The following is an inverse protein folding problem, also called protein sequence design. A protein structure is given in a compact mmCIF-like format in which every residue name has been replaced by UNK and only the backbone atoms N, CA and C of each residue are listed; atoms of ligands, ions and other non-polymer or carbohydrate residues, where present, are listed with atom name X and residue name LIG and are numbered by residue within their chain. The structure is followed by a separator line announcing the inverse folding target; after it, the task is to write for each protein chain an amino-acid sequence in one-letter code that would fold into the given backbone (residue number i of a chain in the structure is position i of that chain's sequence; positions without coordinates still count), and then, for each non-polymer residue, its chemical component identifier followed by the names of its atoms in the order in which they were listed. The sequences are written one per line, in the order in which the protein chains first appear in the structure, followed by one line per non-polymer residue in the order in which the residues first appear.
data_IF_369574023803
#
_entry.id   IF_369574023803
#
_cell.length_a   1.000
_cell.length_b   1.000
_cell.length_c   1.000
_cell.angle_alpha   90.00
_cell.angle_beta   90.00
_cell.angle_gamma   90.00
#
_symmetry.space_group_name_H-M   'P 1'
#
loop_
_entity.id
_entity.type
_entity.pdbx_description
1 polymer ?
#
# COMPACT_ATOMS: atom_id res chain seq x y z
N UNK A 1 -15.26 -56.68 -8.07
CA UNK A 1 -15.22 -56.97 -7.01
C UNK A 1 -13.95 -57.04 -6.34
N UNK A 2 -13.40 -56.50 -5.27
CA UNK A 2 -14.10 -56.04 -4.05
C UNK A 2 -13.12 -56.15 -2.70
N UNK A 3 -12.18 -55.85 -2.26
CA UNK A 3 -12.72 -55.42 -0.60
C UNK A 3 -10.98 -56.29 -0.91
N UNK A 4 -10.20 -55.95 0.68
CA UNK A 4 -10.38 -54.98 1.62
C UNK A 4 -9.05 -55.22 2.93
N UNK A 5 -8.16 -53.65 2.96
CA UNK A 5 -7.85 -53.30 4.45
C UNK A 5 -7.23 -54.32 5.05
N UNK A 6 -6.04 -54.27 5.42
CA UNK A 6 -5.26 -54.31 7.14
C UNK A 6 -4.25 -53.07 6.75
N UNK A 7 -3.49 -52.10 7.18
CA UNK A 7 -3.39 -51.77 8.69
C UNK A 7 -2.48 -52.70 9.47
N UNK A 8 -1.57 -52.19 10.12
CA UNK A 8 -0.65 -52.24 11.21
C UNK A 8 0.71 -52.09 10.95
N UNK A 9 2.40 -52.27 11.40
CA UNK A 9 1.87 -51.22 12.76
C UNK A 9 3.28 -50.87 12.91
N UNK A 10 4.41 -49.93 12.08
CA UNK A 10 5.80 -49.50 12.85
C UNK A 10 5.89 -49.60 14.14
N UNK A 11 5.97 -50.69 14.81
CA UNK A 11 6.52 -50.83 16.29
C UNK A 11 7.66 -49.86 17.07
N UNK A 12 7.07 -49.31 18.16
CA UNK A 12 8.17 -48.89 18.72
C UNK A 12 9.49 -47.80 19.03
N UNK A 13 9.84 -47.26 19.64
CA UNK A 13 10.07 -46.38 20.94
C UNK A 13 11.81 -45.72 20.51
N UNK A 14 12.04 -44.36 20.83
CA UNK A 14 12.71 -44.05 22.27
C UNK A 14 12.49 -42.76 22.55
N UNK A 15 12.24 -41.91 23.92
CA UNK A 15 12.41 -41.31 24.48
C UNK A 15 13.61 -40.86 25.17
N UNK A 16 13.82 -39.68 25.00
CA UNK A 16 14.77 -38.93 25.90
C UNK A 16 14.23 -37.52 25.42
N UNK A 17 13.38 -36.69 26.52
CA UNK A 17 13.61 -36.01 28.05
C UNK A 17 14.03 -34.46 27.62
N UNK A 18 13.55 -33.62 27.96
CA UNK A 18 13.62 -32.23 27.72
C UNK A 18 14.46 -31.18 27.56
N UNK A 19 14.58 -30.23 26.98
CA UNK A 19 15.13 -29.00 27.40
C UNK A 19 14.35 -27.76 27.21
N UNK A 20 14.03 -26.83 28.29
CA UNK A 20 13.07 -25.78 27.81
C UNK A 20 14.04 -25.08 27.59
N UNK A 21 14.67 -24.70 26.03
CA UNK A 21 15.25 -23.07 26.01
C UNK A 21 13.92 -22.57 24.96
N UNK A 22 13.74 -21.84 25.56
CA UNK A 22 12.77 -20.85 24.46
C UNK A 22 13.40 -20.35 23.54
N UNK A 23 13.49 -20.97 22.13
CA UNK A 23 13.66 -20.45 21.13
C UNK A 23 13.24 -19.47 20.81
N UNK A 24 13.15 -18.14 21.22
CA UNK A 24 12.46 -16.98 20.51
C UNK A 24 12.18 -17.06 18.83
N UNK A 25 11.42 -17.26 18.59
CA UNK A 25 10.89 -17.25 17.53
C UNK A 25 11.43 -15.56 16.94
N UNK A 26 12.65 -15.33 16.46
CA UNK A 26 12.92 -14.01 16.13
C UNK A 26 11.69 -13.84 14.92
N UNK A 27 10.46 -13.22 14.74
CA UNK A 27 10.10 -12.61 13.79
C UNK A 27 11.47 -11.73 13.21
N UNK A 28 11.89 -12.53 11.78
CA UNK A 28 12.88 -11.76 10.87
C UNK A 28 11.71 -11.02 10.31
N UNK A 29 11.15 -10.01 10.13
CA UNK A 29 10.38 -8.98 9.83
C UNK A 29 11.19 -8.57 8.95
N UNK A 30 11.73 -9.79 7.82
CA UNK A 30 12.72 -9.42 6.27
C UNK A 30 11.86 -8.30 5.79
N UNK A 31 12.63 -6.85 6.01
CA UNK A 31 12.21 -5.90 5.18
C UNK A 31 12.66 -5.83 3.98
N UNK A 32 11.60 -6.14 2.75
CA UNK A 32 12.00 -6.66 1.41
C UNK A 32 12.23 -5.11 1.25
N UNK A 33 13.08 -4.78 0.99
CA UNK A 33 13.92 -3.14 0.56
C UNK A 33 13.45 -3.76 -1.04
N UNK A 34 12.34 -3.14 -1.19
CA UNK A 34 11.96 -2.95 -2.34
C UNK A 34 13.19 -2.32 -3.34
N UNK A 35 13.89 -3.20 -4.34
CA UNK A 35 14.68 -2.63 -5.43
C UNK A 35 14.44 -1.18 -5.70
N UNK A 36 14.46 -0.35 -5.14
CA UNK A 36 13.93 1.25 -6.00
C UNK A 36 15.06 1.50 -7.37
N UNK A 37 14.47 1.68 -7.74
CA UNK A 37 15.19 1.94 -9.41
C UNK A 37 16.15 3.24 -9.07
N UNK A 38 17.78 3.00 -9.65
CA UNK A 38 18.18 4.12 -9.07
C UNK A 38 17.86 5.55 -9.28
N UNK A 39 17.27 5.92 -10.68
CA UNK A 39 16.17 6.88 -10.38
C UNK A 39 15.45 7.28 -9.84
N UNK A 40 14.42 6.29 -9.32
CA UNK A 40 13.27 6.54 -8.52
C UNK A 40 14.28 6.88 -6.87
N UNK A 41 15.45 6.14 -6.67
CA UNK A 41 16.29 6.61 -5.38
C UNK A 41 16.30 8.07 -5.51
N UNK A 42 17.29 8.66 -6.30
CA UNK A 42 17.35 9.63 -6.70
C UNK A 42 16.54 10.68 -6.39
N UNK A 43 15.55 10.91 -7.53
CA UNK A 43 14.11 11.92 -7.35
C UNK A 43 13.53 11.78 -5.88
N UNK A 44 13.18 10.61 -4.93
CA UNK A 44 12.59 10.38 -3.73
C UNK A 44 13.66 11.04 -2.63
N UNK A 45 14.86 11.02 -2.80
CA UNK A 45 15.93 12.09 -1.74
C UNK A 45 15.67 13.40 -2.13
N UNK A 46 15.33 13.62 -3.07
CA UNK A 46 14.93 15.38 -3.80
C UNK A 46 13.50 15.87 -3.44
N UNK A 47 12.61 15.00 -4.19
CA UNK A 47 11.33 15.56 -3.91
C UNK A 47 10.39 15.23 -2.79
N UNK A 48 10.74 14.21 -2.07
CA UNK A 48 10.15 13.37 -0.78
C UNK A 48 9.80 14.93 0.09
N UNK A 49 10.99 15.43 0.58
CA UNK A 49 11.41 16.52 1.48
C UNK A 49 10.62 17.62 1.28
N UNK A 50 10.42 17.89 0.11
CA UNK A 50 9.48 18.91 -0.70
C UNK A 50 8.42 18.17 -0.45
N UNK A 51 7.89 17.36 -1.19
CA UNK A 51 6.78 16.99 -1.38
C UNK A 51 5.82 16.86 0.48
N UNK A 52 6.95 16.71 1.80
CA UNK A 52 6.58 16.59 3.20
C UNK A 52 6.50 17.63 3.25
N UNK A 53 6.89 19.05 3.06
CA UNK A 53 6.75 20.12 3.61
C UNK A 53 6.00 21.16 2.75
N UNK A 54 5.69 21.03 1.56
CA UNK A 54 4.15 21.04 1.18
C UNK A 54 2.90 20.10 2.01
N UNK A 55 2.70 19.31 2.58
CA UNK A 55 2.15 18.73 3.30
C UNK A 55 1.79 19.06 4.97
N UNK A 56 2.80 19.21 5.15
CA UNK A 56 2.90 20.22 6.89
C UNK A 56 2.34 21.71 6.62
N UNK A 57 3.12 22.23 5.97
CA UNK A 57 2.06 23.75 4.82
C UNK A 57 0.55 23.60 4.96
N UNK A 58 0.43 22.41 4.24
CA UNK A 58 -1.20 22.27 4.45
C UNK A 58 -1.90 22.08 6.08
N UNK A 59 -1.53 21.20 6.40
CA UNK A 59 -2.05 21.24 7.75
C UNK A 59 -2.05 22.19 8.55
N UNK A 60 -0.97 23.02 8.74
CA UNK A 60 -1.13 24.39 9.31
C UNK A 60 -2.07 25.09 8.64
N UNK A 61 -3.00 24.57 7.57
CA UNK A 61 -4.57 25.54 7.25
C UNK A 61 -3.67 27.01 6.66
N UNK A 62 -2.34 26.96 6.23
CA UNK A 62 -2.18 28.32 6.06
C UNK A 62 -2.77 29.10 4.50
N UNK A 63 -3.23 28.27 4.26
CA UNK A 63 -4.60 28.59 2.45
C UNK A 63 -5.75 29.98 3.64
N UNK A 64 -5.95 29.58 4.76
CA UNK A 64 -6.59 30.35 5.27
C UNK A 64 -5.71 31.87 5.55
N UNK A 65 -4.85 31.96 5.56
CA UNK A 65 -4.06 33.47 5.65
C UNK A 65 -3.47 33.89 4.72
N UNK A 66 -4.20 33.17 3.28
CA UNK A 66 -4.35 34.00 1.83
C UNK A 66 -2.80 33.01 1.36
N UNK A 67 -2.46 32.25 1.41
CA UNK A 67 -0.93 31.94 0.95
C UNK A 67 -1.39 30.09 0.93
N UNK A 68 -1.26 30.35 -0.87
CA UNK A 68 -1.94 29.34 -1.61
C UNK A 68 -0.76 28.50 -1.76
N UNK A 69 -1.01 26.64 -1.37
CA UNK A 69 -0.30 25.97 -1.66
C UNK A 69 -0.09 25.46 -3.27
N UNK A 70 0.52 25.07 -3.97
CA UNK A 70 0.92 24.61 -5.46
C UNK A 70 -0.32 22.94 -5.06
N UNK A 71 -0.82 23.30 -6.29
CA UNK A 71 -2.07 21.85 -6.79
C UNK A 71 -1.57 21.58 -7.58
N UNK A 72 -1.95 20.57 -7.84
CA UNK A 72 -2.54 19.65 -9.67
C UNK A 72 -4.14 19.22 -9.70
N UNK A 73 -4.38 20.12 -10.96
CA UNK A 73 -5.80 19.92 -11.13
C UNK A 73 -6.50 18.69 -12.40
N UNK A 74 -7.17 18.24 -12.62
CA UNK A 74 -7.21 17.56 -13.30
C UNK A 74 -8.24 18.03 -13.98
N UNK A 75 -8.66 18.28 -15.08
CA UNK A 75 -9.56 18.96 -15.53
C UNK A 75 -9.93 17.93 -17.11
N UNK A 76 -11.19 18.48 -17.75
CA UNK A 76 -11.52 17.85 -19.23
C UNK A 76 -12.82 17.05 -19.16
N UNK A 77 -13.31 17.07 -20.30
CA UNK A 77 -14.92 16.66 -20.58
C UNK A 77 -15.03 15.01 -20.54
N UNK A 78 -16.27 15.15 -20.13
CA UNK A 78 -16.78 13.75 -19.64
C UNK A 78 -16.51 12.64 -20.58
N UNK A 79 -16.10 11.33 -19.81
CA UNK A 79 -15.53 10.06 -20.51
C UNK A 79 -13.93 10.54 -21.02
N UNK A 80 -13.91 11.44 -20.92
CA UNK A 80 -11.73 11.79 -20.81
C UNK A 80 -11.13 11.05 -20.48
N UNK A 81 -11.30 9.75 -19.62
CA UNK A 81 -10.34 9.46 -19.13
C UNK A 81 -9.99 9.70 -17.76
N UNK A 82 -10.29 11.03 -17.03
CA UNK A 82 -9.51 11.17 -15.85
C UNK A 82 -10.05 10.38 -14.33
N UNK A 83 -10.57 9.82 -14.59
CA UNK A 83 -11.41 8.74 -13.36
C UNK A 83 -10.17 7.59 -13.64
N UNK A 84 -9.69 7.11 -14.64
CA UNK A 84 -8.61 6.21 -15.55
C UNK A 84 -7.36 6.51 -14.80
N UNK A 85 -7.19 7.81 -15.56
CA UNK A 85 -6.06 8.50 -14.66
C UNK A 85 -5.54 7.94 -13.56
N UNK A 86 -6.76 8.56 -13.30
CA UNK A 86 -6.22 8.92 -10.83
C UNK A 86 -6.55 7.08 -10.44
N UNK A 87 -7.16 6.33 -11.12
CA UNK A 87 -7.11 5.13 -10.91
C UNK A 87 -5.79 4.36 -11.07
N UNK A 88 -5.08 4.80 -11.94
CA UNK A 88 -3.88 3.87 -12.48
C UNK A 88 -2.60 4.54 -11.85
N UNK A 89 -3.04 5.57 -11.01
CA UNK A 89 -1.69 6.74 -10.11
C UNK A 89 -2.01 5.69 -8.59
N UNK A 90 -3.42 5.44 -8.38
CA UNK A 90 -3.80 5.43 -6.91
C UNK A 90 -3.74 4.00 -6.74
N UNK A 91 -3.98 2.90 -8.27
CA UNK A 91 -3.71 2.09 -7.78
C UNK A 91 -5.15 1.25 -7.21
N UNK A 92 -6.01 2.28 -7.37
CA UNK A 92 -7.36 1.57 -6.04
C UNK A 92 -8.71 1.74 -7.01
N UNK A 93 -9.64 1.46 -7.25
CA UNK A 93 -10.86 2.30 -8.02
C UNK A 93 -11.48 2.62 -7.77
N UNK A 94 -11.84 4.16 -8.36
CA UNK A 94 -12.74 5.00 -7.90
C UNK A 94 -14.23 4.14 -8.19
N UNK A 95 -15.52 5.03 -7.90
CA UNK A 95 -16.79 4.60 -7.93
C UNK A 95 -17.11 5.34 -9.36
N UNK A 96 -17.37 4.08 -10.71
CA UNK A 96 -17.85 4.32 -11.58
C UNK A 96 -19.28 3.32 -11.90
N UNK A 97 -19.69 4.05 -13.08
CA UNK A 97 -21.27 3.60 -13.34
C UNK A 97 -21.74 4.27 -14.68
N UNK A 98 -22.83 3.66 -15.15
CA UNK A 98 -23.42 4.89 -16.46
C UNK A 98 -24.23 6.10 -15.61
N UNK A 99 -23.54 6.58 -16.19
CA UNK A 99 -24.61 8.05 -15.70
C UNK A 99 -23.29 9.05 -14.42
N UNK A 100 -23.21 8.27 -14.21
CA UNK A 100 -21.98 8.86 -13.41
C UNK A 100 -20.92 9.43 -13.51
N UNK A 101 -20.49 10.79 -12.81
CA UNK A 101 -19.56 11.60 -12.92
C UNK A 101 -19.37 12.12 -11.70
N UNK A 102 -17.87 12.61 -11.46
CA UNK A 102 -17.62 13.29 -10.07
C UNK A 102 -18.53 14.85 -9.54
N UNK A 103 -19.45 14.58 -8.98
CA UNK A 103 -20.45 15.57 -8.47
C UNK A 103 -19.55 16.42 -7.53
N UNK A 104 -18.71 16.03 -6.70
CA UNK A 104 -18.21 16.81 -5.57
C UNK A 104 -16.56 16.47 -5.98
N UNK A 105 -15.41 17.84 -5.36
CA UNK A 105 -14.13 17.45 -6.17
C UNK A 105 -13.42 16.69 -5.13
N UNK A 106 -12.54 15.88 -5.55
CA UNK A 106 -11.74 14.30 -4.97
C UNK A 106 -10.96 15.18 -5.08
N UNK A 107 -9.94 15.08 -3.80
CA UNK A 107 -8.83 15.54 -3.44
C UNK A 107 -8.46 14.33 -2.90
N UNK A 108 -7.19 14.01 -3.93
CA UNK A 108 -6.31 12.93 -4.07
C UNK A 108 -4.62 13.11 -3.55
N UNK A 109 -4.41 12.19 -2.51
CA UNK A 109 -2.94 12.58 -1.57
C UNK A 109 -2.19 10.97 -1.91
N UNK A 110 -1.05 11.46 -2.51
CA UNK A 110 -0.64 9.76 -2.49
C UNK A 110 0.85 9.82 -2.06
N UNK A 111 0.65 9.11 -0.54
CA UNK A 111 2.01 8.97 0.15
C UNK A 111 2.39 7.45 0.11
N UNK A 112 4.18 7.48 0.34
CA UNK A 112 4.83 6.53 0.37
C UNK A 112 4.35 5.74 1.73
N UNK A 113 4.10 4.28 1.23
CA UNK A 113 3.20 3.52 2.08
C UNK A 113 4.90 2.66 2.29
N UNK A 114 5.15 2.09 3.30
CA UNK A 114 6.17 0.75 3.31
C UNK A 114 5.59 -0.32 3.07
N UNK A 115 3.78 -0.42 3.21
CA UNK A 115 3.50 -1.74 2.79
C UNK A 115 3.35 -1.27 1.23
N UNK A 116 3.42 -2.94 0.38
CA UNK A 116 3.27 -3.15 -0.85
C UNK A 116 1.72 -3.14 -1.47
N UNK A 117 0.74 -2.45 -0.57
CA UNK A 117 -0.64 -2.72 -1.02
C UNK A 117 -1.09 -1.29 -0.62
N UNK A 118 -1.80 -0.63 -1.85
CA UNK A 118 -2.78 0.84 -1.58
C UNK A 118 -3.53 0.53 -0.30
N UNK A 119 -3.77 1.36 0.35
CA UNK A 119 -4.55 1.68 1.49
C UNK A 119 -5.68 2.72 1.13
N UNK A 120 -6.84 2.99 1.16
CA UNK A 120 -7.53 3.53 1.14
C UNK A 120 -8.25 4.49 2.57
N UNK A 121 -7.44 5.52 2.83
CA UNK A 121 -8.10 6.06 3.91
C UNK A 121 -9.01 7.08 3.86
N UNK A 122 -10.06 7.14 4.64
CA UNK A 122 -11.69 8.01 4.22
C UNK A 122 -11.52 9.48 4.98
#
# INVERSE_FOLDING_TARGET
MGGGKKRNDNAAVFSQRGNNESVALVHEERSLALVVAPIVSSYNERIRPVLDAMENLRRLNIAKEGIQLPSIVVVGDQSSGKSSVLESLAGISLPRGQGICTRVPLIMRLQNHPLPSPELVL
#
